data_IF_364995314181
#
_entry.id   IF_364995314181
#
_cell.length_a   1.000
_cell.length_b   1.000
_cell.length_c   1.000
_cell.angle_alpha   90.00
_cell.angle_beta   90.00
_cell.angle_gamma   90.00
#
_symmetry.space_group_name_H-M   'P 1'
#
loop_
_entity.id
_entity.type
_entity.pdbx_description
1 polymer ?
#
# COMPACT_ATOMS: atom_id res chain seq x y z
N UNK A 1 0.59 -12.30 36.31
CA UNK A 1 -0.32 -10.72 36.00
C UNK A 1 -1.10 -10.63 36.88
N UNK A 2 -0.92 -9.20 37.10
CA UNK A 2 -1.83 -8.39 38.26
C UNK A 2 -3.50 -8.76 38.04
N UNK A 3 -3.80 -8.90 39.15
CA UNK A 3 -4.99 -9.13 39.37
C UNK A 3 -5.82 -7.88 39.59
N UNK A 4 -6.63 -7.13 38.54
CA UNK A 4 -7.36 -5.73 38.89
C UNK A 4 -8.68 -6.07 39.75
N UNK A 5 -8.85 -4.88 40.16
CA UNK A 5 -10.42 -5.01 40.71
C UNK A 5 -11.12 -3.58 39.38
N UNK A 6 -12.34 -4.34 39.28
CA UNK A 6 -12.35 -3.53 38.15
C UNK A 6 -13.65 -2.14 38.43
N UNK A 7 -13.25 -1.25 37.74
CA UNK A 7 -14.72 -0.29 37.73
C UNK A 7 -16.22 -1.14 37.75
N UNK A 8 -17.39 -0.90 38.46
CA UNK A 8 -18.35 -1.07 38.20
C UNK A 8 -19.49 -0.76 36.94
N UNK A 9 -18.54 0.53 36.80
CA UNK A 9 -19.36 1.20 35.87
C UNK A 9 -18.31 1.19 33.77
N UNK A 10 -18.61 0.65 33.22
CA UNK A 10 -18.28 0.33 31.75
C UNK A 10 -18.60 2.07 31.12
N UNK A 11 -17.72 1.94 29.98
CA UNK A 11 -17.70 3.33 29.27
C UNK A 11 -19.06 3.36 28.45
N UNK A 12 -18.86 1.96 27.64
CA UNK A 12 -20.12 1.10 26.85
C UNK A 12 -20.07 -0.41 26.94
N UNK A 13 -21.31 -1.17 26.60
CA UNK A 13 -21.30 -2.67 26.75
C UNK A 13 -20.79 -3.27 28.25
N UNK A 14 -20.93 -4.17 27.98
CA UNK A 14 -20.69 -4.97 29.47
C UNK A 14 -19.51 -5.21 29.59
N UNK A 15 -18.33 -4.91 28.84
CA UNK A 15 -16.28 -5.81 29.10
C UNK A 15 -15.58 -4.28 28.98
N UNK A 16 -16.07 -3.01 29.06
CA UNK A 16 -14.91 -2.03 28.86
C UNK A 16 -15.61 -1.20 30.11
N UNK A 17 -14.21 -1.65 31.14
CA UNK A 17 -14.49 -0.20 32.88
C UNK A 17 -14.18 0.98 32.17
N UNK A 18 -13.89 1.50 33.05
CA UNK A 18 -14.01 2.98 33.11
C UNK A 18 -12.46 3.15 33.75
N UNK A 19 -12.26 2.02 34.61
CA UNK A 19 -10.64 2.35 35.07
C UNK A 19 -10.32 0.60 35.98
N UNK A 20 -9.65 0.38 36.04
CA UNK A 20 -8.40 -0.73 36.69
C UNK A 20 -7.92 -0.25 38.03
N UNK A 21 -8.25 -0.63 39.28
CA UNK A 21 -7.22 -0.43 40.67
C UNK A 21 -6.30 -1.72 40.66
N UNK A 22 -4.90 -1.25 41.12
CA UNK A 22 -4.38 -2.76 41.67
C UNK A 22 -5.04 -2.93 42.69
N UNK A 23 -4.58 -4.67 43.03
CA UNK A 23 -5.51 -5.24 44.39
C UNK A 23 -3.78 -5.57 44.66
N UNK A 24 -2.87 -5.58 44.53
CA UNK A 24 -1.36 -6.10 45.01
C UNK A 24 -1.66 -7.98 44.76
N UNK A 25 -2.70 -8.59 44.12
CA UNK A 25 -2.89 -9.82 43.63
C UNK A 25 -1.87 -9.92 42.79
N UNK A 26 -1.92 -11.44 42.28
CA UNK A 26 -1.06 -11.82 41.09
C UNK A 26 -1.86 -12.75 40.78
N UNK A 27 -2.15 -13.54 39.35
CA UNK A 27 -2.46 -14.68 38.75
C UNK A 27 -1.50 -15.35 37.71
N UNK A 28 -0.85 -17.01 37.86
CA UNK A 28 -0.58 -17.26 36.60
C UNK A 28 -1.83 -17.63 35.63
N UNK A 29 -1.87 -17.04 34.31
CA UNK A 29 -2.66 -17.65 33.63
C UNK A 29 -1.72 -17.96 32.14
N UNK A 30 -2.03 -19.55 31.46
CA UNK A 30 -1.02 -19.86 30.71
C UNK A 30 -2.90 -19.17 29.32
N UNK A 31 -2.17 -17.64 29.10
CA UNK A 31 -3.12 -17.06 27.91
C UNK A 31 -2.28 -16.41 27.06
N UNK A 32 -2.42 -16.06 25.82
CA UNK A 32 -1.90 -15.43 24.84
C UNK A 32 -2.74 -13.67 24.96
N UNK A 33 -2.09 -13.05 25.61
CA UNK A 33 -2.47 -11.77 25.55
C UNK A 33 -2.41 -10.95 24.39
N UNK A 34 -3.05 -9.76 24.20
CA UNK A 34 -3.32 -9.32 22.59
C UNK A 34 -2.05 -8.25 23.24
N UNK A 35 -1.77 -7.04 22.32
CA UNK A 35 -0.86 -5.70 22.48
C UNK A 35 -1.30 -5.26 23.78
N UNK A 36 -0.27 -4.35 24.53
CA UNK A 36 -0.95 -3.75 25.37
C UNK A 36 -1.02 -4.20 26.89
N UNK A 37 -1.10 -5.41 26.77
CA UNK A 37 -1.62 -6.17 28.33
C UNK A 37 -0.09 -5.89 29.11
N UNK A 38 0.67 -6.34 28.92
CA UNK A 38 2.09 -5.89 29.38
C UNK A 38 2.11 -4.21 30.04
N UNK A 39 1.82 -3.67 29.69
CA UNK A 39 1.64 -2.31 30.29
C UNK A 39 0.80 -2.30 31.28
N UNK A 40 -0.44 -2.81 31.28
CA UNK A 40 -1.43 -2.91 31.87
C UNK A 40 -0.87 -3.48 33.28
N UNK A 41 -0.62 -4.73 33.50
CA UNK A 41 -0.30 -5.76 33.83
C UNK A 41 1.08 -4.82 35.04
N UNK A 42 1.84 -4.34 34.06
CA UNK A 42 3.19 -3.44 35.14
C UNK A 42 3.09 -2.30 35.92
N UNK A 43 1.82 -1.44 35.17
CA UNK A 43 1.21 -0.65 35.81
C UNK A 43 0.37 -0.70 37.24
N UNK A 44 -0.21 -1.96 37.46
CA UNK A 44 -1.06 -2.39 38.50
C UNK A 44 0.09 -3.04 39.43
N UNK A 45 0.71 -3.33 39.03
CA UNK A 45 2.11 -3.70 40.04
C UNK A 45 2.70 -2.78 40.54
N UNK A 46 2.96 -1.97 39.91
CA UNK A 46 3.59 -0.61 40.14
C UNK A 46 2.29 0.18 41.37
N UNK A 47 0.68 -0.16 41.38
CA UNK A 47 0.50 0.44 42.36
C UNK A 47 -0.11 1.62 41.56
N UNK A 48 -0.17 1.63 40.33
CA UNK A 48 -0.77 2.28 39.16
C UNK A 48 -2.35 2.09 38.67
N UNK A 49 -3.28 3.47 38.96
CA UNK A 49 -4.50 2.72 38.27
C UNK A 49 -4.55 2.59 36.90
N UNK A 50 -4.95 1.97 35.92
CA UNK A 50 -5.43 1.75 34.64
C UNK A 50 -6.24 2.87 34.27
N UNK A 51 -6.80 4.35 34.06
CA UNK A 51 -7.84 4.52 33.42
C UNK A 51 -8.16 4.59 32.01
N UNK A 52 -9.71 4.33 31.77
CA UNK A 52 -10.02 4.36 30.13
C UNK A 52 -9.28 6.13 29.71
N UNK A 53 -9.91 5.96 28.74
CA UNK A 53 -9.81 7.20 27.90
C UNK A 53 -11.15 8.27 28.51
N UNK A 54 -10.78 9.43 28.96
CA UNK A 54 -11.69 9.90 28.56
C UNK A 54 -13.10 10.43 28.16
N UNK A 55 -14.08 11.09 27.88
CA UNK A 55 -14.75 11.80 26.80
C UNK A 55 -14.22 12.37 25.89
N UNK A 56 -13.32 13.31 26.53
CA UNK A 56 -12.41 14.41 25.03
C UNK A 56 -11.13 13.64 24.13
N UNK A 57 -10.95 12.59 24.57
CA UNK A 57 -10.06 11.71 23.89
C UNK A 57 -10.75 10.56 23.11
N UNK A 58 -11.89 9.94 23.58
CA UNK A 58 -12.71 8.84 22.96
C UNK A 58 -13.44 10.02 21.31
N UNK A 59 -13.69 11.43 21.92
CA UNK A 59 -14.35 11.94 20.70
C UNK A 59 -13.35 11.63 19.36
N UNK A 60 -12.01 11.26 19.57
CA UNK A 60 -10.84 11.26 18.56
C UNK A 60 -10.88 9.89 17.90
N UNK A 61 -11.94 9.10 18.54
CA UNK A 61 -11.28 7.26 18.32
C UNK A 61 -12.21 7.25 17.47
N UNK A 62 -12.69 6.15 16.47
CA UNK A 62 -13.62 5.49 15.91
C UNK A 62 -13.49 3.96 16.47
N UNK A 63 -14.57 3.37 16.95
CA UNK A 63 -14.86 1.94 17.68
C UNK A 63 -15.42 1.03 16.65
N UNK A 64 -14.04 0.14 16.61
CA UNK A 64 -14.53 -1.37 15.87
C UNK A 64 -15.17 -1.72 16.68
N UNK A 65 -16.62 -1.94 17.34
CA UNK A 65 -17.24 -3.37 18.50
C UNK A 65 -17.40 -4.12 17.73
N UNK A 66 -17.56 -5.16 18.24
CA UNK A 66 -18.38 -6.68 17.81
C UNK A 66 -19.64 -6.31 17.60
N UNK A 67 -19.76 -7.03 16.53
CA UNK A 67 -20.87 -6.53 15.29
C UNK A 67 -21.93 -7.24 15.69
N UNK A 68 -22.84 -6.92 16.19
CA UNK A 68 -24.44 -7.92 16.45
C UNK A 68 -25.06 -8.04 15.59
N UNK A 69 -25.35 -7.60 14.72
CA UNK A 69 -26.48 -7.65 13.65
C UNK A 69 -25.82 -9.06 12.83
N UNK A 70 -26.62 -9.57 11.35
CA UNK A 70 -26.54 -10.44 10.52
C UNK A 70 -25.30 -10.71 10.16
N UNK A 71 -24.30 -11.80 10.41
CA UNK A 71 -23.19 -11.74 9.92
C UNK A 71 -22.96 -12.29 8.65
N UNK A 72 -23.49 -11.82 8.23
CA UNK A 72 -24.03 -12.16 6.36
C UNK A 72 -24.42 -11.42 5.53
N UNK A 73 -24.27 -10.22 6.38
CA UNK A 73 -24.75 -9.21 5.58
C UNK A 73 -23.34 -8.09 6.20
N UNK A 74 -22.82 -8.29 7.02
CA UNK A 74 -21.74 -7.64 7.41
C UNK A 74 -20.44 -8.76 6.70
N UNK A 75 -20.04 -9.26 6.39
CA UNK A 75 -19.15 -10.17 5.44
C UNK A 75 -19.41 -9.89 4.43
N UNK A 76 -20.50 -9.81 3.59
CA UNK A 76 -20.31 -9.18 2.30
C UNK A 76 -20.19 -7.32 1.99
N UNK A 77 -20.89 -6.94 2.70
CA UNK A 77 -20.50 -5.22 3.10
C UNK A 77 -18.75 -5.37 3.20
N UNK A 78 -18.14 -6.34 4.21
CA UNK A 78 -16.62 -6.20 4.07
C UNK A 78 -15.77 -6.18 3.31
N UNK A 79 -16.26 -7.37 2.34
CA UNK A 79 -15.86 -8.21 1.41
C UNK A 79 -15.36 -7.10 0.10
N UNK A 80 -16.09 -6.24 0.11
CA UNK A 80 -15.97 -5.11 -0.81
C UNK A 80 -16.68 -3.98 -0.40
N UNK A 81 -16.28 -3.19 0.35
CA UNK A 81 -16.71 -1.70 1.15
C UNK A 81 -17.32 -1.12 -0.07
N UNK A 82 -16.30 -0.80 -1.32
CA UNK A 82 -17.02 0.21 -1.97
C UNK A 82 -17.95 -0.38 -3.21
N UNK A 83 -18.27 -1.42 -2.82
CA UNK A 83 -19.70 -1.91 -3.29
C UNK A 83 -20.78 -2.01 -2.30
N UNK A 84 -20.46 -2.28 -0.68
CA UNK A 84 -21.74 -2.33 0.28
C UNK A 84 -22.86 -1.60 -0.17
N UNK A 85 -23.99 -2.64 -0.51
CA UNK A 85 -25.19 -1.78 -0.23
C UNK A 85 -25.35 -1.03 0.68
N UNK A 86 -26.47 0.00 0.30
CA UNK A 86 -27.48 0.37 1.78
C UNK A 86 -27.78 -0.39 2.49
N UNK A 87 -27.79 -0.24 3.94
CA UNK A 87 -28.32 -0.68 5.16
C UNK A 87 -28.61 -0.06 6.28
N UNK A 88 -30.17 -0.47 6.67
CA UNK A 88 -30.28 -0.15 8.11
C UNK A 88 -29.74 -0.27 9.33
N UNK A 89 -28.72 -1.06 9.16
CA UNK A 89 -27.69 -1.25 10.53
C UNK A 89 -26.56 -0.40 10.47
N UNK A 90 -27.26 0.08 12.03
CA UNK A 90 -26.63 1.34 12.37
C UNK A 90 -24.73 1.33 12.63
N UNK A 91 -24.44 0.22 12.96
CA UNK A 91 -23.06 -0.48 13.16
C UNK A 91 -22.23 -0.73 11.78
N UNK A 92 -23.17 -1.16 10.79
CA UNK A 92 -22.66 -1.59 9.59
C UNK A 92 -22.20 -0.41 8.95
N UNK A 93 -23.40 0.29 8.62
CA UNK A 93 -23.22 1.64 7.88
C UNK A 93 -21.97 2.56 8.56
N UNK A 94 -21.72 2.72 10.08
CA UNK A 94 -20.77 3.74 10.41
C UNK A 94 -19.27 2.39 10.28
N UNK A 95 -19.10 1.56 10.64
CA UNK A 95 -17.75 0.47 9.93
C UNK A 95 -17.73 0.87 8.38
N UNK A 96 -18.55 0.98 7.38
CA UNK A 96 -18.11 1.27 6.13
C UNK A 96 -17.91 2.34 5.69
N UNK A 97 -18.91 3.05 6.69
CA UNK A 97 -18.68 4.94 6.10
C UNK A 97 -17.02 5.62 6.62
N UNK A 98 -16.95 4.70 7.85
CA UNK A 98 -15.62 5.10 8.27
C UNK A 98 -14.56 4.21 7.51
N UNK A 99 -14.25 3.14 6.66
CA UNK A 99 -13.66 2.54 5.96
C UNK A 99 -13.21 3.33 4.95
N UNK A 100 -14.42 3.61 4.44
CA UNK A 100 -14.15 4.84 3.14
C UNK A 100 -13.65 5.81 3.37
N UNK A 101 -13.84 6.15 4.75
CA UNK A 101 -13.24 7.69 5.04
C UNK A 101 -12.03 7.84 5.13
N UNK A 102 -11.42 6.35 5.71
CA UNK A 102 -10.44 6.41 6.31
C UNK A 102 -8.86 5.90 5.36
N UNK A 103 -10.06 4.93 3.88
CA UNK A 103 -9.28 4.88 2.91
C UNK A 103 -8.79 6.01 2.04
N UNK A 104 -10.09 7.08 2.02
CA UNK A 104 -9.59 8.47 1.33
C UNK A 104 -8.43 9.35 2.04
N UNK A 105 -8.64 9.05 3.35
CA UNK A 105 -7.55 9.62 4.12
C UNK A 105 -6.19 9.83 3.61
N UNK A 106 -5.97 8.03 3.97
CA UNK A 106 -4.56 7.64 3.99
C UNK A 106 -3.98 7.73 2.55
N UNK A 107 -4.92 7.34 1.77
CA UNK A 107 -4.33 7.30 0.35
C UNK A 107 -5.56 8.60 -0.88
N UNK A 108 -5.30 9.40 -0.67
CA UNK A 108 -6.47 10.34 -1.59
C UNK A 108 -6.04 9.68 -2.79
N UNK A 109 -7.03 9.90 -4.02
CA UNK A 109 -7.05 9.52 -4.99
C UNK A 109 -6.25 9.94 -6.47
N UNK A 110 -5.65 11.04 -5.88
CA UNK A 110 -4.79 12.02 -6.25
C UNK A 110 -3.32 11.80 -5.53
N UNK A 111 -2.83 11.54 -4.59
CA UNK A 111 -1.63 11.29 -3.73
C UNK A 111 -0.46 10.69 -4.90
N UNK A 112 0.28 11.36 -4.93
CA UNK A 112 1.40 10.97 -5.65
C UNK A 112 2.46 10.38 -4.84
N UNK A 113 2.89 8.70 -4.81
CA UNK A 113 4.03 8.66 -3.83
C UNK A 113 5.60 8.88 -4.86
N UNK A 114 6.24 9.85 -4.23
CA UNK A 114 7.60 9.29 -4.95
C UNK A 114 8.68 8.51 -4.95
N UNK A 115 8.64 7.80 -4.36
CA UNK A 115 9.70 6.42 -3.91
C UNK A 115 9.20 4.57 -3.73
N UNK A 116 7.34 5.03 -3.79
CA UNK A 116 6.71 4.27 -4.03
C UNK A 116 6.36 3.51 -2.36
N UNK A 117 5.80 2.14 -2.63
CA UNK A 117 5.83 1.51 -1.00
C UNK A 117 6.47 0.10 -1.10
N UNK A 118 8.01 0.48 -1.34
CA UNK A 118 8.82 -0.46 -1.65
C UNK A 118 8.98 -0.86 0.32
N UNK A 119 8.57 -1.16 0.55
CA UNK A 119 9.43 -2.62 1.95
C UNK A 119 10.27 -3.57 0.99
N UNK A 120 10.94 -3.04 0.32
CA UNK A 120 11.69 -3.94 0.41
C UNK A 120 10.80 -5.07 -1.01
N UNK A 121 10.71 -4.76 -2.19
CA UNK A 121 10.47 -5.58 -3.22
C UNK A 121 11.87 -6.60 -3.42
N UNK A 122 10.88 -7.87 -3.22
CA UNK A 122 11.96 -9.51 -3.29
C UNK A 122 12.04 -9.10 -4.86
N UNK A 123 13.03 -8.67 -5.56
CA UNK A 123 13.44 -8.28 -6.76
C UNK A 123 14.26 -9.64 -7.21
N UNK A 124 14.03 -10.35 -7.64
CA UNK A 124 14.64 -11.37 -8.30
C UNK A 124 16.39 -11.00 -9.13
N UNK A 125 17.28 -11.89 -8.20
CA UNK A 125 18.48 -11.88 -8.25
C UNK A 125 18.90 -12.33 -9.76
N UNK A 126 18.26 -12.78 -11.14
CA UNK A 126 18.01 -13.26 -11.81
C UNK A 126 18.17 -12.57 -13.16
N UNK A 127 19.87 -12.96 -13.87
CA UNK A 127 19.99 -11.88 -14.83
C UNK A 127 19.34 -12.83 -16.20
N UNK A 128 18.86 -12.09 -16.97
CA UNK A 128 18.08 -13.02 -17.97
C UNK A 128 18.62 -12.30 -19.64
N UNK A 129 19.84 -13.52 -19.89
CA UNK A 129 20.61 -12.67 -21.46
C UNK A 129 20.09 -12.22 -22.30
N UNK A 130 18.89 -12.38 -22.72
CA UNK A 130 18.10 -11.83 -23.83
C UNK A 130 17.55 -10.65 -23.31
N UNK A 131 17.19 -10.03 -21.90
CA UNK A 131 16.52 -9.35 -21.44
C UNK A 131 14.77 -9.47 -21.69
N UNK A 132 14.22 -7.94 -21.04
CA UNK A 132 13.04 -9.01 -21.14
C UNK A 132 11.91 -8.22 -21.82
N UNK A 133 10.80 -8.92 -22.57
CA UNK A 133 10.31 -8.40 -23.37
C UNK A 133 9.14 -7.33 -23.40
N UNK A 134 8.40 -7.45 -22.33
CA UNK A 134 7.36 -6.51 -21.87
C UNK A 134 7.73 -6.73 -20.25
N UNK A 135 7.29 -5.30 -19.32
CA UNK A 135 7.11 -5.03 -17.74
C UNK A 135 6.22 -4.56 -17.92
N UNK A 136 4.52 -4.40 -17.05
CA UNK A 136 3.66 -4.42 -16.38
C UNK A 136 4.56 -3.54 -14.87
N UNK A 137 4.25 -2.54 -14.85
CA UNK A 137 4.78 -1.66 -13.14
C UNK A 137 3.93 -0.71 -13.21
N UNK A 138 4.17 -0.42 -11.38
CA UNK A 138 3.05 0.61 -11.42
C UNK A 138 3.67 2.06 -11.38
N UNK A 139 2.87 3.03 -12.00
CA UNK A 139 3.59 3.91 -12.06
C UNK A 139 4.08 5.35 -10.83
N UNK A 140 4.06 4.94 -9.84
CA UNK A 140 4.96 5.36 -8.54
C UNK A 140 5.90 4.86 -8.58
N UNK A 141 6.82 5.02 -7.65
CA UNK A 141 8.38 4.91 -6.69
C UNK A 141 9.49 4.40 -8.25
N UNK A 142 10.13 3.07 -7.84
CA UNK A 142 11.53 3.05 -9.17
C UNK A 142 11.42 1.35 -9.53
N UNK A 143 10.45 1.06 -8.64
CA UNK A 143 10.01 -0.38 -9.24
C UNK A 143 10.62 -0.78 -10.58
N UNK A 144 10.09 -0.29 -11.68
CA UNK A 144 10.16 -0.24 -13.40
C UNK A 144 11.48 -0.34 -13.64
N UNK A 145 12.73 0.30 -12.94
CA UNK A 145 14.14 0.91 -13.12
C UNK A 145 14.61 -0.56 -12.49
N UNK A 146 14.26 -0.75 -11.24
CA UNK A 146 14.56 -1.60 -10.17
C UNK A 146 14.52 -3.46 -11.11
N UNK A 147 13.33 -3.26 -11.27
CA UNK A 147 13.23 -4.57 -12.22
C UNK A 147 14.32 -5.11 -13.80
N UNK A 148 14.05 -4.08 -13.68
CA UNK A 148 15.34 -3.98 -15.54
C UNK A 148 16.27 -4.07 -15.59
N UNK A 149 16.92 -3.20 -14.42
CA UNK A 149 18.70 -3.28 -13.66
C UNK A 149 18.60 -4.57 -13.31
N UNK A 150 17.98 -5.59 -12.31
CA UNK A 150 18.04 -6.99 -12.44
C UNK A 150 17.92 -7.80 -13.07
N UNK A 151 17.17 -8.06 -13.97
CA UNK A 151 16.71 -9.03 -14.93
C UNK A 151 17.29 -8.15 -16.33
N UNK A 152 17.54 -7.01 -16.44
CA UNK A 152 17.99 -7.04 -17.97
C UNK A 152 16.68 -6.76 -19.02
N UNK A 153 17.03 -6.06 -20.08
CA UNK A 153 15.88 -5.44 -21.00
C UNK A 153 16.89 -5.13 -22.41
N UNK A 154 15.90 -4.41 -23.62
CA UNK A 154 17.24 -4.77 -24.42
C UNK A 154 15.84 -3.46 -25.33
N UNK A 155 16.82 -2.79 -26.70
CA UNK A 155 15.37 -1.43 -27.13
C UNK A 155 14.26 -1.69 -27.13
N UNK A 156 13.79 -2.99 -27.80
CA UNK A 156 12.55 -3.10 -27.91
C UNK A 156 11.53 -3.64 -26.99
N UNK A 157 12.05 -3.55 -25.46
CA UNK A 157 11.91 -3.96 -24.42
C UNK A 157 10.63 -2.94 -24.34
N UNK A 158 9.18 -2.98 -23.48
CA UNK A 158 8.25 -2.51 -23.73
C UNK A 158 7.68 -2.29 -22.20
N UNK A 159 7.18 -0.74 -21.84
CA UNK A 159 6.94 -1.01 -20.06
C UNK A 159 5.40 -0.37 -20.02
N UNK A 160 4.37 -0.90 -19.56
CA UNK A 160 3.37 -0.74 -19.51
C UNK A 160 3.64 -0.18 -17.81
N UNK A 161 3.13 1.48 -18.18
CA UNK A 161 2.64 2.01 -16.09
C UNK A 161 1.00 1.38 -15.94
N UNK A 162 0.82 1.23 -15.65
CA UNK A 162 -0.25 1.35 -14.68
C UNK A 162 -0.58 1.77 -13.01
N UNK A 163 -1.39 3.08 -12.86
CA UNK A 163 -2.11 3.42 -11.61
C UNK A 163 -3.50 3.55 -11.80
N UNK A 164 -4.56 3.47 -10.94
CA UNK A 164 -5.56 4.20 -10.64
C UNK A 164 -5.62 5.49 -10.34
N UNK A 165 -4.56 6.18 -10.01
CA UNK A 165 -4.27 7.75 -10.25
C UNK A 165 -4.07 8.48 -11.58
N UNK A 166 -4.62 9.31 -12.01
CA UNK A 166 -4.44 9.85 -13.55
C UNK A 166 -3.12 10.67 -13.10
N UNK A 167 -2.94 11.15 -11.94
CA UNK A 167 -2.16 11.95 -11.70
C UNK A 167 -0.71 11.42 -11.35
N UNK A 168 -0.60 10.30 -11.28
CA UNK A 168 0.77 9.58 -10.73
C UNK A 168 1.33 9.29 -12.38
N UNK A 169 -0.10 8.47 -13.21
CA UNK A 169 0.48 8.33 -14.32
C UNK A 169 1.12 9.77 -15.39
N UNK A 170 0.49 10.57 -15.40
CA UNK A 170 0.95 11.89 -15.64
C UNK A 170 2.47 12.79 -15.30
N UNK A 171 2.60 12.54 -13.63
CA UNK A 171 3.98 12.42 -13.18
C UNK A 171 4.82 11.72 -13.96
N UNK A 172 4.74 10.46 -13.71
CA UNK A 172 5.66 9.32 -14.40
C UNK A 172 5.88 9.76 -15.95
N UNK A 173 4.97 10.00 -16.68
CA UNK A 173 4.96 10.19 -18.16
C UNK A 173 5.90 11.53 -18.19
N UNK A 174 5.63 12.56 -17.46
CA UNK A 174 6.63 13.92 -17.12
C UNK A 174 7.96 13.43 -16.68
N UNK A 175 8.18 12.86 -15.96
CA UNK A 175 9.44 12.44 -15.29
C UNK A 175 10.28 11.57 -16.52
N UNK A 176 9.62 10.69 -17.05
CA UNK A 176 10.24 10.18 -18.42
C UNK A 176 10.33 11.45 -19.47
N UNK A 177 10.08 12.29 -19.93
CA UNK A 177 10.60 12.83 -20.84
C UNK A 177 11.24 13.98 -20.66
N UNK A 178 11.23 14.40 -19.41
CA UNK A 178 11.70 15.53 -19.20
C UNK A 178 13.11 15.44 -17.98
N UNK A 179 12.81 14.65 -16.80
CA UNK A 179 13.81 14.33 -16.04
C UNK A 179 15.57 13.52 -16.85
N UNK A 180 16.48 13.90 -16.87
CA UNK A 180 17.91 13.48 -17.35
C UNK A 180 18.49 12.85 -16.24
N UNK A 181 17.87 12.19 -14.85
CA UNK A 181 18.43 11.77 -13.85
C UNK A 181 19.34 11.87 -12.66
N UNK A 182 19.25 13.35 -13.11
CA UNK A 182 20.11 14.26 -12.01
C UNK A 182 19.14 15.28 -11.16
N UNK A 183 19.48 15.24 -10.13
CA UNK A 183 19.04 16.75 -9.45
C UNK A 183 17.57 16.70 -8.91
N UNK A 184 17.33 15.25 -8.68
CA UNK A 184 15.87 15.07 -8.19
C UNK A 184 14.69 15.85 -7.56
N UNK A 185 15.91 16.82 -6.82
CA UNK A 185 15.24 17.77 -6.06
C UNK A 185 14.33 18.96 -6.37
N UNK A 186 15.33 19.41 -7.47
CA UNK A 186 14.81 20.39 -8.80
C UNK A 186 13.81 19.69 -9.26
N UNK A 187 13.90 19.01 -10.25
CA UNK A 187 13.37 18.31 -11.09
C UNK A 187 11.65 17.87 -10.34
N UNK A 188 11.27 17.32 -9.01
CA UNK A 188 10.34 17.63 -8.44
C UNK A 188 9.43 19.14 -8.21
N UNK A 189 10.63 19.83 -8.05
CA UNK A 189 9.81 21.41 -8.02
C UNK A 189 9.25 21.60 -9.20
N UNK A 190 9.90 21.71 -10.20
CA UNK A 190 8.98 21.79 -11.34
C UNK A 190 8.27 20.54 -11.94
N UNK A 191 8.40 19.47 -11.63
CA UNK A 191 7.43 18.75 -12.16
C UNK A 191 6.23 19.20 -10.95
N UNK A 192 5.89 18.99 -9.72
CA UNK A 192 4.67 19.65 -9.43
C UNK A 192 3.86 21.13 -9.57
N UNK A 193 4.94 22.13 -10.29
CA UNK A 193 4.32 22.84 -10.72
C UNK A 193 3.20 22.35 -12.02
N UNK A 194 4.16 21.45 -12.98
CA UNK A 194 3.45 21.06 -14.60
C UNK A 194 2.26 20.44 -13.87
N UNK A 195 2.46 19.40 -12.99
CA UNK A 195 1.29 18.39 -12.77
C UNK A 195 0.19 19.30 -12.11
N UNK A 196 0.25 20.20 -11.22
CA UNK A 196 -1.03 21.19 -10.65
C UNK A 196 -1.49 21.53 -11.56
N UNK A 197 -0.78 22.19 -12.45
CA UNK A 197 -1.63 22.94 -13.55
C UNK A 197 -2.49 21.85 -14.58
N UNK A 198 -2.65 20.38 -15.00
CA UNK A 198 -3.20 19.38 -15.36
C UNK A 198 -3.97 18.84 -13.92
N UNK A 199 -3.77 18.85 -12.70
CA UNK A 199 -4.13 17.75 -12.26
C UNK A 199 -4.37 18.56 -10.59
N UNK A 200 -4.95 19.72 -10.16
CA UNK A 200 -4.86 20.94 -9.38
C UNK A 200 -5.19 20.55 -7.94
N UNK A 201 -6.06 18.85 -7.82
CA UNK A 201 -6.13 18.41 -6.53
C UNK A 201 -4.55 17.27 -6.36
N UNK A 202 -3.90 17.23 -7.79
CA UNK A 202 -2.75 16.47 -6.88
C UNK A 202 -1.70 16.29 -5.41
N UNK A 203 -1.53 15.80 -4.88
CA UNK A 203 -1.02 15.55 -3.39
C UNK A 203 0.15 14.66 -4.28
N UNK A 204 1.44 15.72 -3.70
CA UNK A 204 2.81 14.76 -3.68
C UNK A 204 2.87 14.12 -1.93
N UNK A 205 3.24 13.56 -1.95
CA UNK A 205 4.04 12.78 -0.77
C UNK A 205 5.30 13.08 -0.65
N UNK A 206 5.78 13.85 -0.53
CA UNK A 206 7.32 14.25 0.08
C UNK A 206 7.71 13.24 1.19
N UNK A 207 9.07 12.30 1.41
CA UNK A 207 10.04 12.22 2.01
C UNK A 207 10.24 13.54 2.80
N UNK A 208 10.57 13.20 4.33
CA UNK A 208 10.97 14.39 4.92
C UNK A 208 12.24 14.98 4.79
N UNK A 209 12.46 15.75 4.31
CA UNK A 209 13.70 16.98 4.42
C UNK A 209 14.04 17.18 2.43
N UNK A 210 12.96 17.12 2.09
CA UNK A 210 13.35 16.94 0.21
C UNK A 210 12.71 18.33 0.04
N UNK A 211 12.65 19.62 0.80
CA UNK A 211 12.76 20.95 0.63
C UNK A 211 14.47 21.38 0.69
N UNK A 212 15.34 20.82 1.10
CA UNK A 212 16.35 20.65 1.15
C UNK A 212 17.39 20.22 -0.14
N UNK A 213 17.82 20.36 -0.88
CA UNK A 213 18.25 19.91 -2.55
C UNK A 213 19.04 18.85 -2.52
N UNK A 214 20.15 19.37 -1.28
CA UNK A 214 21.06 17.95 -1.11
C UNK A 214 20.78 16.54 0.17
N UNK A 215 19.74 16.87 0.32
CA UNK A 215 19.22 15.76 1.61
C UNK A 215 17.75 15.05 0.69
N UNK A 216 17.30 15.43 -0.61
CA UNK A 216 16.35 14.87 -1.27
C UNK A 216 16.85 14.22 -2.11
N UNK A 217 18.74 13.93 -2.80
CA UNK A 217 18.75 12.89 -3.25
C UNK A 217 19.09 11.73 -2.51
N UNK A 218 20.04 11.67 -1.10
CA UNK A 218 19.59 10.59 -0.57
C UNK A 218 19.16 9.34 -0.19
N UNK A 219 17.75 9.78 0.25
CA UNK A 219 16.59 9.03 -0.20
C UNK A 219 16.61 8.16 -1.58
N UNK A 220 16.67 9.02 -1.84
CA UNK A 220 16.41 8.41 -3.93
C UNK A 220 17.43 7.17 -3.90
N UNK A 221 18.40 7.81 -3.79
CA UNK A 221 19.86 6.72 -4.18
C UNK A 221 19.95 5.74 -2.96
N UNK A 222 19.14 5.79 -1.95
CA UNK A 222 18.93 5.07 -0.57
C UNK A 222 18.47 3.93 -1.57
N UNK A 223 17.30 4.41 -1.44
CA UNK A 223 16.25 3.27 -2.69
C UNK A 223 16.57 2.55 -3.52
N UNK A 224 17.49 3.20 -4.38
CA UNK A 224 17.70 2.98 -5.80
C UNK A 224 19.46 2.40 -5.56
N UNK A 225 20.30 2.26 -4.58
CA UNK A 225 21.38 1.76 -4.55
C UNK A 225 21.58 0.50 -3.71
N UNK A 226 20.31 -0.12 -3.58
CA UNK A 226 20.26 -1.93 -3.37
C UNK A 226 19.92 -2.42 -4.70
N UNK A 227 19.92 -1.51 -6.15
CA UNK A 227 19.77 -2.16 -7.52
C UNK A 227 20.30 -1.94 -8.53
N UNK A 228 21.49 -0.72 -7.87
CA UNK A 228 22.42 0.10 -8.47
C UNK A 228 23.81 0.52 -7.92
N UNK A 229 24.83 -0.50 -8.93
CA UNK A 229 26.09 -0.28 -7.93
C UNK A 229 26.78 1.08 -7.78
N UNK A 230 26.37 2.28 -8.67
CA UNK A 230 26.70 3.86 -8.80
C UNK A 230 25.51 4.12 -9.26
N UNK A 231 26.00 5.70 -9.00
CA UNK A 231 25.11 7.12 -9.17
C UNK A 231 25.35 6.74 -11.33
N UNK A 232 26.75 6.72 -12.02
CA UNK A 232 27.40 6.06 -13.14
C UNK A 232 25.92 5.26 -13.74
N UNK A 233 25.83 4.15 -13.47
CA UNK A 233 25.45 2.73 -13.55
C UNK A 233 23.54 3.51 -13.52
N UNK A 234 23.22 4.30 -13.23
CA UNK A 234 22.20 4.37 -12.64
C UNK A 234 21.69 5.76 -13.49
N UNK A 235 22.42 6.52 -14.02
CA UNK A 235 22.33 7.41 -15.27
C UNK A 235 22.37 6.70 -16.60
N UNK A 236 23.09 5.68 -16.58
CA UNK A 236 23.19 4.70 -18.29
C UNK A 236 22.07 4.50 -18.14
N UNK A 237 21.48 3.37 -16.76
CA UNK A 237 20.33 2.79 -16.83
C UNK A 237 18.85 3.91 -17.69
N UNK A 238 18.89 5.08 -16.69
CA UNK A 238 17.90 5.75 -17.06
C UNK A 238 18.01 6.48 -18.31
N UNK A 239 19.23 6.57 -18.89
CA UNK A 239 19.02 6.83 -20.22
C UNK A 239 18.63 6.15 -21.54
N UNK A 240 18.92 5.12 -21.29
CA UNK A 240 18.35 3.92 -21.93
C UNK A 240 17.11 3.18 -21.69
N UNK A 241 16.69 3.29 -20.37
CA UNK A 241 15.38 3.14 -19.69
C UNK A 241 14.09 4.33 -20.81
N UNK A 242 14.50 5.64 -20.67
CA UNK A 242 13.77 6.66 -21.27
C UNK A 242 13.23 6.48 -22.75
N UNK A 243 14.39 5.92 -23.35
CA UNK A 243 14.23 5.75 -24.79
C UNK A 243 13.26 4.27 -25.34
N UNK A 244 13.02 3.07 -24.05
CA UNK A 244 11.81 2.31 -24.81
C UNK A 244 10.77 2.61 -24.65
N UNK A 245 9.77 1.80 -25.31
CA UNK A 245 8.24 2.47 -25.56
C UNK A 245 7.53 2.09 -24.24
N UNK A 246 7.06 3.17 -24.11
CA UNK A 246 6.43 3.53 -22.70
C UNK A 246 4.93 3.71 -22.69
N UNK A 247 4.08 2.46 -22.11
CA UNK A 247 2.48 3.06 -22.06
C UNK A 247 1.68 3.05 -21.11
N UNK A 248 0.61 3.58 -21.05
CA UNK A 248 0.33 4.01 -19.67
C UNK A 248 -1.13 4.04 -19.52
N UNK A 249 -1.64 3.54 -18.49
CA UNK A 249 -3.09 2.69 -18.62
C UNK A 249 -3.54 3.00 -17.38
N UNK A 250 -4.65 3.77 -17.04
CA UNK A 250 -5.37 4.33 -15.96
C UNK A 250 -6.12 2.93 -15.48
N UNK A 251 -5.24 2.08 -14.61
CA UNK A 251 -5.81 0.70 -14.16
C UNK A 251 -5.60 0.63 -12.48
N UNK A 252 -6.89 -0.01 -11.84
CA UNK A 252 -6.39 -0.26 -10.46
C UNK A 252 -6.83 -1.75 -10.60
N UNK A 253 -5.63 -2.44 -10.20
CA UNK A 253 -5.75 -4.29 -9.87
C UNK A 253 -6.63 -4.54 -9.20
N UNK A 254 -7.07 -3.99 -7.92
CA UNK A 254 -8.15 -4.45 -6.63
C UNK A 254 -9.34 -4.29 -7.52
N UNK A 255 -9.66 -3.16 -8.04
CA UNK A 255 -10.78 -2.56 -8.57
C UNK A 255 -11.56 -3.30 -9.70
N UNK A 256 -10.35 -3.44 -10.95
CA UNK A 256 -10.76 -3.58 -12.37
C UNK A 256 -10.00 -4.87 -12.51
N UNK A 257 -9.89 -5.90 -11.79
CA UNK A 257 -9.28 -7.80 -12.33
C UNK A 257 -9.80 -7.52 -13.68
N UNK A 258 -10.72 -7.63 -14.49
CA UNK A 258 -11.38 -7.84 -15.73
C UNK A 258 -10.43 -7.20 -16.67
N UNK A 259 -10.13 -5.53 -16.52
CA UNK A 259 -9.62 -4.52 -17.27
C UNK A 259 -8.08 -5.06 -17.17
N UNK A 260 -7.69 -5.63 -16.17
CA UNK A 260 -6.54 -5.98 -15.77
C UNK A 260 -5.80 -7.26 -16.57
N UNK A 261 -6.72 -8.35 -17.07
CA UNK A 261 -6.29 -9.19 -17.82
C UNK A 261 -6.72 -8.71 -19.54
N UNK A 262 -7.77 -8.24 -20.07
CA UNK A 262 -7.31 -7.39 -21.37
C UNK A 262 -6.40 -6.74 -21.20
N UNK A 263 -6.04 -6.08 -20.29
CA UNK A 263 -4.41 -5.20 -20.52
C UNK A 263 -3.17 -6.24 -20.24
N UNK A 264 -3.33 -7.18 -19.67
CA UNK A 264 -2.30 -7.79 -20.01
C UNK A 264 -2.24 -8.67 -20.90
N UNK A 265 -3.48 -9.58 -21.65
CA UNK A 265 -3.89 -9.84 -23.43
C UNK A 265 -3.29 -8.78 -23.95
N UNK A 266 -3.43 -7.93 -24.09
CA UNK A 266 -3.05 -6.99 -25.03
C UNK A 266 -1.45 -6.88 -24.84
N UNK A 267 -0.97 -6.53 -24.13
CA UNK A 267 0.21 -5.97 -24.14
C UNK A 267 1.25 -7.13 -23.94
N UNK A 268 1.20 -8.42 -23.33
CA UNK A 268 2.13 -9.02 -23.14
C UNK A 268 2.74 -9.21 -24.06
N UNK A 269 3.73 -9.84 -23.77
CA UNK A 269 5.05 -10.79 -24.91
C UNK A 269 5.30 -11.89 -24.22
N UNK A 270 6.78 -12.66 -25.23
CA UNK A 270 7.22 -13.83 -24.82
C UNK A 270 7.94 -14.14 -23.26
N UNK A 271 8.60 -13.11 -22.86
CA UNK A 271 9.15 -12.52 -21.63
C UNK A 271 8.73 -11.50 -20.81
N UNK A 272 7.82 -11.42 -20.01
CA UNK A 272 6.56 -10.63 -19.37
C UNK A 272 6.84 -10.74 -17.34
N UNK A 273 7.31 -9.61 -17.23
CA UNK A 273 6.89 -9.12 -15.64
C UNK A 273 5.84 -8.36 -15.48
N UNK A 274 5.40 -8.63 -14.40
CA UNK A 274 4.39 -7.93 -13.66
C UNK A 274 4.86 -7.32 -12.22
N UNK A 275 5.63 -6.32 -11.82
CA UNK A 275 5.65 -5.76 -10.41
C UNK A 275 4.44 -5.30 -10.10
N UNK A 276 4.22 -5.75 -9.14
CA UNK A 276 2.97 -5.85 -8.65
C UNK A 276 3.25 -4.85 -7.15
N UNK A 277 4.52 -4.71 -6.62
CA UNK A 277 4.77 -4.07 -5.42
C UNK A 277 4.31 -4.34 -4.23
N UNK A 278 3.27 -3.70 -3.81
CA UNK A 278 2.22 -4.12 -2.40
C UNK A 278 1.01 -4.00 -2.70
N UNK A 279 0.75 -3.90 -4.00
CA UNK A 279 -0.91 -3.45 -4.38
C UNK A 279 -1.86 -4.09 -3.43
N UNK A 280 -1.72 -5.84 -3.37
CA UNK A 280 -2.91 -6.15 -3.50
C UNK A 280 -2.91 -6.14 -1.48
N UNK A 281 -1.58 -5.53 -0.85
CA UNK A 281 -1.76 -5.61 0.48
C UNK A 281 -1.35 -4.38 1.40
N UNK A 282 -1.38 -3.31 -0.10
CA UNK A 282 -1.34 -1.55 0.94
C UNK A 282 -2.97 -1.59 1.82
N UNK A 283 -2.39 -0.32 2.62
CA UNK A 283 -3.75 -0.17 3.76
C UNK A 283 -5.39 0.41 3.17
N UNK A 284 -4.88 0.82 2.25
CA UNK A 284 -6.23 1.03 1.21
C UNK A 284 -6.99 -0.42 1.02
N UNK A 285 -6.13 -0.94 0.31
CA UNK A 285 -6.12 -2.45 -0.29
C UNK A 285 -6.78 -2.94 1.00
N UNK A 286 -6.54 -3.26 2.45
CA UNK A 286 -6.29 -3.73 3.51
C UNK A 286 -8.04 -3.78 4.21
N UNK A 287 -8.40 -1.73 3.99
CA UNK A 287 -9.56 -1.28 4.54
C UNK A 287 -10.69 -1.70 3.54
N UNK A 288 -10.30 -1.42 2.13
CA UNK A 288 -11.64 -1.57 1.58
C UNK A 288 -11.78 -2.79 0.98
N UNK A 289 -11.21 -3.87 1.04
CA UNK A 289 -11.92 -5.16 0.17
C UNK A 289 -11.09 -6.56 1.61
N UNK A 290 -11.85 -7.38 1.54
CA UNK A 290 -11.25 -8.58 2.44
C UNK A 290 -10.26 -9.91 1.77
N UNK A 291 -10.27 -10.31 2.56
CA UNK A 291 -8.62 -11.29 1.71
C UNK A 291 -9.62 -12.14 0.27
N UNK A 292 -10.74 -12.77 0.57
CA UNK A 292 -10.95 -13.40 -0.89
C UNK A 292 -11.48 -12.37 -2.12
N UNK A 293 -11.19 -11.37 -2.29
CA UNK A 293 -11.16 -10.12 -3.42
C UNK A 293 -9.60 -9.57 -3.74
N UNK A 294 -9.29 -9.46 -2.79
CA UNK A 294 -7.76 -9.53 -2.97
C UNK A 294 -6.93 -10.04 -3.84
N UNK A 295 -7.64 -11.73 -3.42
CA UNK A 295 -6.78 -13.03 -3.82
C UNK A 295 -7.19 -13.41 -5.29
N UNK A 296 -8.97 -12.96 -5.22
CA UNK A 296 -9.35 -12.74 -6.66
C UNK A 296 -8.49 -12.26 -7.85
N UNK A 297 -8.23 -10.78 -7.24
CA UNK A 297 -7.82 -9.62 -8.56
C UNK A 297 -6.49 -10.22 -8.47
N UNK A 298 -5.42 -10.59 -7.64
CA UNK A 298 -4.14 -11.19 -7.78
C UNK A 298 -4.06 -12.46 -8.57
N UNK A 299 -5.08 -13.18 -8.46
CA UNK A 299 -5.16 -14.66 -9.45
C UNK A 299 -5.48 -14.36 -10.61
N UNK A 300 -6.15 -13.30 -10.76
CA UNK A 300 -6.74 -12.92 -11.82
C UNK A 300 -5.73 -12.32 -12.93
N UNK A 301 -4.88 -11.11 -12.64
CA UNK A 301 -3.27 -10.65 -13.01
C UNK A 301 -1.96 -12.03 -12.97
N UNK A 302 -1.98 -13.24 -12.59
CA UNK A 302 -1.53 -14.29 -12.65
C UNK A 302 -1.66 -15.09 -13.52
N UNK A 303 -2.93 -15.58 -13.50
CA UNK A 303 -3.42 -16.78 -14.54
C UNK A 303 -3.69 -15.88 -16.34
N UNK A 304 -3.50 -14.95 -16.09
CA UNK A 304 -3.20 -13.82 -17.58
C UNK A 304 -2.08 -13.36 -17.81
N UNK A 305 -1.26 -13.67 -16.96
CA UNK A 305 0.40 -13.87 -17.86
C UNK A 305 0.43 -15.02 -17.96
N UNK A 306 0.02 -15.85 -17.08
CA UNK A 306 0.68 -17.25 -17.26
C UNK A 306 -0.30 -17.67 -19.35
N UNK A 307 -1.37 -17.03 -19.19
CA UNK A 307 -1.77 -17.71 -20.49
C UNK A 307 -1.86 -16.73 -21.56
N UNK A 308 -0.82 -15.80 -21.60
CA UNK A 308 -0.35 -14.59 -22.34
C UNK A 308 0.80 -14.43 -22.52
N UNK A 309 2.05 -15.56 -21.90
CA UNK A 309 3.39 -15.30 -21.73
C UNK A 309 4.22 -16.90 -22.16
N UNK A 310 5.42 -16.79 -22.24
CA UNK A 310 5.55 -17.92 -22.73
C UNK A 310 6.37 -18.25 -20.93
N UNK A 311 7.64 -17.30 -20.80
CA UNK A 311 7.96 -16.70 -19.63
C UNK A 311 7.08 -15.77 -18.76
N UNK A 312 7.17 -16.17 -17.53
CA UNK A 312 6.32 -15.18 -16.53
C UNK A 312 7.17 -14.85 -15.42
N UNK A 313 6.64 -13.55 -14.76
CA UNK A 313 7.23 -13.42 -13.01
C UNK A 313 6.45 -12.36 -12.67
N UNK A 314 6.16 -12.43 -11.60
CA UNK A 314 5.07 -11.79 -10.78
C UNK A 314 5.96 -11.24 -9.81
N UNK A 315 6.52 -9.88 -9.84
CA UNK A 315 7.74 -9.39 -8.34
C UNK A 315 6.79 -8.34 -7.56
N UNK A 316 7.03 -8.85 -6.41
CA UNK A 316 6.14 -7.84 -4.86
C UNK A 316 5.69 -9.15 -4.23
N UNK A 317 4.90 -8.52 -3.16
CA UNK A 317 4.09 -9.13 -2.06
C UNK A 317 2.81 -9.47 -2.65
N UNK A 318 2.37 -10.95 -3.09
CA UNK A 318 1.16 -11.35 -2.79
C UNK A 318 -0.25 -11.01 -2.27
N UNK A 319 -1.18 -11.24 -1.92
CA UNK A 319 -2.11 -10.72 -0.95
C UNK A 319 -2.12 -12.05 0.24
N UNK A 320 -1.95 -11.34 1.74
CA UNK A 320 -1.57 -12.01 2.73
C UNK A 320 -2.89 -12.18 3.49
N UNK A 321 -3.17 -13.41 3.84
CA UNK A 321 -4.51 -13.43 4.73
C UNK A 321 -4.40 -13.12 5.96
N UNK A 322 -4.44 -11.75 6.37
CA UNK A 322 -4.38 -11.11 8.17
C UNK A 322 -5.52 -11.48 8.82
N UNK A 323 -5.19 -12.10 9.46
CA UNK A 323 -6.52 -12.42 10.87
C UNK A 323 -6.49 -11.54 11.24
N UNK A 324 -7.70 -10.64 10.81
CA UNK A 324 -7.89 -9.56 11.96
C UNK A 324 -8.34 -10.04 12.93
N UNK A 325 -7.01 -10.43 13.96
CA UNK A 325 -7.06 -10.64 16.00
C UNK A 325 -8.18 -9.94 16.44
#
# INVERSE_FOLDING_TARGET
>A
MALPKRCAQDVHDDYTPLWLDPTGKETERDAAFGYGWHGISESLKAGIQVVNWNDAARRWKHYCYAYYGNPGEWQRALGDVLAATHTSDSGLRQTTDFLKQAARSAMPDNRISLLGNNDAIDIPAVRFKRGLDCLFAPAQGFSANQVLEAVGFHDETKVVFYDGNKAALAFRRHMIDTWDGENFAAFIIDARRAIAAAHPNAAFALPEGLAEADRAERPIYRGLGLSFESKESWLRHWRNFRKLRHEFVNLDPLRQPTAVAECIQSHAAAFTIAAIDNCFDSLDGLMLFDWTRRKFAHDVLVQSLKSNSQVYLVVGTPPRRRIRG
#
